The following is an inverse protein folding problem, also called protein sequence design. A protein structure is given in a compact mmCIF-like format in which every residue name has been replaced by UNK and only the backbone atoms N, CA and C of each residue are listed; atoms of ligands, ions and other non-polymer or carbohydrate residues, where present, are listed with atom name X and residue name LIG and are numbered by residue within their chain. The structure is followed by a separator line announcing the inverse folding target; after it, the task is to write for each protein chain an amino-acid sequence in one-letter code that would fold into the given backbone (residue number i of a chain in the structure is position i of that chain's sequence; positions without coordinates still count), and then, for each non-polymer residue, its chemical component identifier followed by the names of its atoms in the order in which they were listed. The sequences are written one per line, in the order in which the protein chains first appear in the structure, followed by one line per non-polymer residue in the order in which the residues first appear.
data_IF_204183314579
#
_entry.id   IF_204183314579
#
_cell.length_a   1.000
_cell.length_b   1.000
_cell.length_c   1.000
_cell.angle_alpha   90.00
_cell.angle_beta   90.00
_cell.angle_gamma   90.00
#
_symmetry.space_group_name_H-M   'P 1'
#
loop_
_entity.id
_entity.type
_entity.pdbx_description
1 polymer ?
#
# COMPACT_ATOMS: atom_id res chain seq x y z
N UNK A 1 25.50 21.00 5.88
CA UNK A 1 24.76 19.78 6.85
C UNK A 1 23.44 20.34 5.94
N UNK A 2 22.25 19.37 4.82
CA UNK A 2 21.20 19.09 4.15
C UNK A 2 19.96 18.58 4.79
N UNK A 3 19.57 19.57 5.85
CA UNK A 3 18.33 19.15 6.26
C UNK A 3 17.64 17.81 5.38
N UNK A 4 17.13 16.79 6.08
CA UNK A 4 16.51 16.14 5.76
C UNK A 4 14.88 16.38 5.73
N UNK A 5 14.06 16.94 4.58
CA UNK A 5 13.05 16.79 4.67
C UNK A 5 12.03 16.10 5.81
N UNK A 6 11.68 16.36 6.61
CA UNK A 6 10.74 15.51 7.03
C UNK A 6 9.52 14.97 6.02
N UNK A 7 9.17 13.86 5.69
CA UNK A 7 7.91 13.60 4.76
C UNK A 7 6.92 13.44 6.00
N UNK A 8 5.66 14.18 5.84
CA UNK A 8 4.55 13.86 6.54
C UNK A 8 4.65 12.25 6.95
N UNK A 9 4.22 12.23 8.08
CA UNK A 9 4.28 10.87 8.75
C UNK A 9 2.90 10.33 8.02
N UNK A 10 2.13 10.33 7.22
CA UNK A 10 0.99 9.92 6.90
C UNK A 10 1.36 9.79 5.03
N UNK A 11 2.22 10.52 5.09
CA UNK A 11 2.10 10.63 3.38
C UNK A 11 2.65 8.75 2.42
N UNK A 12 1.87 8.47 1.44
CA UNK A 12 1.96 7.40 1.29
C UNK A 12 3.33 6.94 0.39
N UNK A 13 4.13 6.00 1.28
CA UNK A 13 5.38 6.06 -0.05
C UNK A 13 5.26 4.64 -0.83
N UNK A 14 6.25 5.25 -2.44
CA UNK A 14 5.88 4.58 -2.86
C UNK A 14 6.41 3.34 -2.86
N UNK A 15 5.77 1.40 -3.10
CA UNK A 15 6.44 0.13 -3.10
C UNK A 15 6.18 -0.10 -4.27
N UNK A 16 7.13 -1.42 -4.49
CA UNK A 16 7.06 -2.61 -5.35
C UNK A 16 6.21 -3.83 -4.69
N UNK A 17 4.97 -3.73 -5.66
CA UNK A 17 4.62 -5.24 -4.87
C UNK A 17 4.17 -5.89 -6.06
N UNK A 18 5.20 -7.10 -5.78
CA UNK A 18 4.72 -8.58 -6.34
C UNK A 18 3.37 -9.61 -6.01
N UNK A 19 2.34 -9.84 -7.01
CA UNK A 19 0.80 -9.77 -6.35
C UNK A 19 0.49 -11.62 -6.79
N UNK A 20 -0.54 -11.96 -6.46
CA UNK A 20 -1.32 -12.84 -7.04
C UNK A 20 -1.87 -12.87 -7.67
N UNK A 21 -2.04 -13.58 -8.14
CA UNK A 21 -3.62 -13.49 -9.88
C UNK A 21 -4.77 -12.62 -9.31
N UNK A 22 -5.06 -13.27 -8.24
CA UNK A 22 -5.94 -12.15 -7.57
C UNK A 22 -6.20 -10.52 -7.38
N UNK A 23 -4.70 -10.63 -7.45
CA UNK A 23 -4.38 -9.13 -6.81
C UNK A 23 -3.97 -9.33 -5.57
N UNK A 24 -3.58 -10.28 -4.56
CA UNK A 24 -3.16 -9.82 -3.54
C UNK A 24 -1.71 -9.65 -3.21
N UNK A 25 -1.46 -9.26 -2.41
CA UNK A 25 0.16 -8.89 -1.94
C UNK A 25 0.73 -9.96 -1.63
N UNK A 26 1.95 -10.85 -2.20
CA UNK A 26 2.78 -12.06 -2.59
C UNK A 26 4.45 -11.37 -2.17
N UNK A 27 4.54 -10.11 -2.11
CA UNK A 27 5.81 -8.65 -2.09
C UNK A 27 5.66 -7.98 -1.94
N UNK A 28 6.22 -7.09 -0.73
CA UNK A 28 6.56 -6.09 -0.36
C UNK A 28 8.06 -5.37 -0.70
N UNK A 29 8.35 -4.23 -1.49
CA UNK A 29 9.68 -3.97 -1.82
C UNK A 29 10.63 -5.46 -1.13
N UNK A 30 10.42 -6.21 -1.70
CA UNK A 30 11.26 -7.11 -1.49
C UNK A 30 11.34 -8.43 -0.66
N UNK A 31 10.67 -8.08 0.43
CA UNK A 31 9.70 -9.15 2.04
C UNK A 31 8.57 -9.79 1.12
N UNK A 32 9.13 -10.82 1.34
CA UNK A 32 7.61 -11.66 1.61
C UNK A 32 6.41 -11.50 2.51
N UNK A 33 5.43 -11.38 2.23
CA UNK A 33 4.34 -11.69 2.99
C UNK A 33 3.90 -12.95 3.28
N UNK A 34 3.90 -12.31 4.75
CA UNK A 34 3.63 -14.16 5.68
C UNK A 34 2.08 -14.46 5.79
N UNK A 35 1.57 -13.15 6.17
CA UNK A 35 0.29 -13.23 5.82
C UNK A 35 -0.82 -11.79 5.44
N UNK A 36 -1.74 -11.89 4.87
CA UNK A 36 -2.50 -11.16 4.86
C UNK A 36 -3.50 -10.67 5.55
N UNK A 37 -4.22 -9.71 6.68
CA UNK A 37 -4.81 -9.70 7.76
C UNK A 37 -6.01 -9.41 7.47
N UNK A 38 -6.09 -7.86 7.32
CA UNK A 38 -7.06 -7.56 6.10
C UNK A 38 -7.11 -6.97 4.86
N UNK A 39 -8.42 -6.88 4.24
CA UNK A 39 -8.30 -6.32 3.10
C UNK A 39 -9.86 -5.50 2.85
N UNK A 40 -9.73 -4.26 2.45
CA UNK A 40 -10.44 -3.48 2.37
C UNK A 40 -10.43 -2.68 0.80
N UNK A 41 -11.56 -1.85 0.10
CA UNK A 41 -11.38 -1.00 -1.01
C UNK A 41 -12.19 0.73 -0.12
N UNK A 42 -11.49 1.37 -0.65
CA UNK A 42 -12.01 2.95 -0.83
C UNK A 42 -12.66 3.13 -2.02
N UNK A 43 -13.55 3.86 -2.03
CA UNK A 43 -13.96 4.23 -3.49
C UNK A 43 -14.37 5.59 -2.60
N UNK A 44 -14.07 6.83 -3.55
CA UNK A 44 -14.61 8.26 -3.55
C UNK A 44 -14.59 8.84 -4.13
N UNK A 45 -15.00 10.18 -3.89
CA UNK A 45 -15.29 11.35 -5.40
C UNK A 45 -15.79 10.62 -7.04
N UNK A 46 -16.28 9.50 -6.99
CA UNK A 46 -16.84 8.93 -7.86
C UNK A 46 -17.61 9.91 -8.78
N UNK A 47 -18.13 10.81 -8.66
CA UNK A 47 -18.90 11.80 -9.12
C UNK A 47 -18.41 12.65 -9.96
N UNK A 48 -17.03 13.05 -9.63
CA UNK A 48 -15.99 14.27 -10.00
C UNK A 48 -15.00 13.48 -11.14
N UNK A 49 -14.22 14.57 -11.81
CA UNK A 49 -13.10 13.92 -13.00
C UNK A 49 -12.13 13.25 -11.70
N UNK A 50 -12.07 13.44 -10.61
CA UNK A 50 -11.05 12.67 -10.01
C UNK A 50 -11.11 11.17 -8.86
N UNK A 51 -11.78 10.74 -9.39
CA UNK A 51 -12.02 9.90 -8.85
C UNK A 51 -11.14 8.86 -7.84
N UNK A 52 -11.41 8.69 -7.05
CA UNK A 52 -10.33 7.82 -6.27
C UNK A 52 -11.02 6.31 -5.89
N UNK A 53 -10.39 5.61 -6.37
CA UNK A 53 -10.04 3.79 -6.34
C UNK A 53 -9.35 3.52 -5.91
N UNK A 54 -9.07 2.93 -3.87
CA UNK A 54 -7.85 2.07 -3.74
C UNK A 54 -8.36 1.43 -3.31
N UNK A 55 -7.53 -0.32 -3.13
CA UNK A 55 -7.72 -1.54 -2.71
C UNK A 55 -6.10 -1.61 -1.69
N UNK A 56 -6.87 -1.64 -0.55
CA UNK A 56 -5.67 -1.78 0.45
C UNK A 56 -5.57 -3.04 1.11
N UNK A 57 -4.61 -3.40 1.97
CA UNK A 57 -4.03 -4.70 2.39
C UNK A 57 -3.37 -4.02 3.86
N UNK A 58 -3.88 -4.92 4.91
CA UNK A 58 -2.72 -4.95 6.56
C UNK A 58 -2.12 -6.27 6.17
N UNK A 59 -0.83 -6.09 6.31
CA UNK A 59 0.17 -7.21 6.14
C UNK A 59 0.98 -8.19 6.67
N UNK A 60 1.42 -8.80 7.25
CA UNK A 60 2.55 -9.55 7.88
C UNK A 60 3.87 -9.69 6.97
N UNK A 61 4.65 -9.09 7.56
CA UNK A 61 5.59 -9.19 6.79
C UNK A 61 6.45 -10.82 6.83
N UNK A 62 7.26 -11.71 6.66
CA UNK A 62 8.17 -12.72 6.54
C UNK A 62 9.39 -12.73 8.37
N UNK A 63 9.63 -11.10 7.71
CA UNK A 63 10.16 -10.25 8.91
C UNK A 63 9.46 -10.32 10.12
N UNK A 64 8.10 -10.70 10.50
CA UNK A 64 7.55 -10.04 12.04
C UNK A 64 6.92 -8.73 11.45
N UNK A 65 7.19 -7.44 11.01
CA UNK A 65 6.96 -6.20 10.51
C UNK A 65 5.56 -6.14 10.22
N UNK A 66 4.52 -5.11 10.39
CA UNK A 66 3.08 -4.87 9.80
C UNK A 66 3.47 -3.78 8.71
N UNK A 67 2.87 -3.98 7.87
CA UNK A 67 3.34 -2.94 6.57
C UNK A 67 0.93 -2.67 6.47
N UNK A 68 0.88 -1.71 5.87
CA UNK A 68 -0.13 -1.23 4.82
C UNK A 68 0.36 -1.04 3.58
N UNK A 69 -0.21 -1.74 2.85
CA UNK A 69 0.06 -1.65 0.91
C UNK A 69 -1.32 -1.37 0.39
N UNK A 70 -1.45 -0.12 -0.30
CA UNK A 70 -2.73 -0.38 -1.33
C UNK A 70 -2.53 -0.10 -2.95
N UNK A 71 -3.00 -0.53 -3.32
CA UNK A 71 -3.34 -0.34 -5.05
C UNK A 71 -3.75 0.92 -5.08
N UNK A 72 -3.46 1.93 -6.00
CA UNK A 72 -4.10 3.19 -6.47
C UNK A 72 -4.64 1.97 -8.01
N UNK A 73 -5.89 2.02 -8.15
CA UNK A 73 -6.66 1.07 -9.38
C UNK A 73 -6.71 2.13 -10.44
N UNK A 74 -6.97 3.21 -10.29
CA UNK A 74 -6.93 4.17 -11.22
C UNK A 74 -5.21 4.49 -12.03
N UNK A 75 -4.16 5.01 -11.07
CA UNK A 75 -3.05 5.22 -11.61
C UNK A 75 -1.87 3.82 -11.68
N UNK A 76 -2.80 2.69 -11.29
CA UNK A 76 -2.29 1.16 -11.49
C UNK A 76 -0.99 1.12 -10.49
N UNK A 77 -0.67 1.82 -9.69
CA UNK A 77 0.17 1.69 -8.79
C UNK A 77 0.39 1.66 -7.41
N UNK A 78 1.85 1.35 -6.68
CA UNK A 78 1.19 0.51 -5.43
C UNK A 78 2.00 1.48 -4.45
N UNK A 79 1.67 1.99 -3.30
CA UNK A 79 2.27 2.62 -1.84
C UNK A 79 2.09 2.12 -0.80
N UNK A 80 2.78 2.00 -0.01
CA UNK A 80 3.15 1.31 1.31
C UNK A 80 2.74 2.68 2.87
N UNK A 81 2.75 2.25 3.61
CA UNK A 81 3.11 2.65 5.28
C UNK A 81 3.37 2.10 5.96
N UNK A 82 4.15 2.19 7.12
CA UNK A 82 3.86 1.20 8.38
C UNK A 82 2.60 1.04 9.49
N UNK A 83 2.29 -0.22 9.18
CA UNK A 83 1.40 -0.93 10.03
C UNK A 83 1.30 -0.77 11.27
N UNK A 84 -0.35 0.19 11.96
CA UNK A 84 -0.09 0.32 13.48
C UNK A 84 0.59 -0.88 14.16
#
# INVERSE_FOLDING_TARGET
MTARRARALYEPRAAVVGMHVDGTPQHVNRQPVALVREEWRVVDRWWTEEPVSRRYFDVVLQSGENAVVFRDEERACWFTQRGA
#
